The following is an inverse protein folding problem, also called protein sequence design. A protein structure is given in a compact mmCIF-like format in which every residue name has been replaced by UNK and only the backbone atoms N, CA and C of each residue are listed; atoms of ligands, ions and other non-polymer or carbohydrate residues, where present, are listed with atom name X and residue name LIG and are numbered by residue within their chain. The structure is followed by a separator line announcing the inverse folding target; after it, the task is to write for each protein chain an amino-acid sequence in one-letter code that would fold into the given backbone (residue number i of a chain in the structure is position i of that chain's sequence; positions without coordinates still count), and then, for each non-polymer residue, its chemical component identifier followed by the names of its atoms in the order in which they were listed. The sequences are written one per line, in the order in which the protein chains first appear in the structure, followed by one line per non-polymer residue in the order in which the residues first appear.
data_IF_002137186430
#
_entry.id   IF_002137186430
#
_cell.length_a   1.000
_cell.length_b   1.000
_cell.length_c   1.000
_cell.angle_alpha   90.00
_cell.angle_beta   90.00
_cell.angle_gamma   90.00
#
_symmetry.space_group_name_H-M   'P 1'
#
loop_
_entity.id
_entity.type
_entity.pdbx_description
1 polymer ?
#
# COMPACT_ATOMS: atom_id res chain seq x y z
N UNK A 1 -7.93 -6.36 21.57
CA UNK A 1 -7.49 -6.14 23.39
C UNK A 1 -6.01 -6.40 23.38
N UNK A 2 -5.73 -4.89 24.18
CA UNK A 2 -4.62 -5.32 25.22
C UNK A 2 -4.13 -5.61 26.55
N UNK A 3 -3.66 -6.56 26.90
CA UNK A 3 -3.29 -7.29 28.13
C UNK A 3 -2.93 -6.73 29.11
N UNK A 4 -3.33 -6.19 29.76
CA UNK A 4 -3.16 -5.14 31.08
C UNK A 4 -2.14 -6.07 32.18
N UNK A 5 -2.65 -7.12 32.28
CA UNK A 5 -2.48 -8.10 33.29
C UNK A 5 -2.44 -9.45 33.61
N UNK A 6 -1.63 -10.61 33.71
CA UNK A 6 -2.06 -11.68 33.97
C UNK A 6 -1.38 -12.20 35.24
N UNK A 7 -2.61 -12.66 36.42
CA UNK A 7 -2.23 -13.53 37.24
C UNK A 7 -2.36 -14.79 37.59
N UNK A 8 -1.58 -15.62 37.67
CA UNK A 8 -1.29 -17.18 38.36
C UNK A 8 -1.83 -17.48 39.77
N UNK A 9 -3.26 -18.39 40.46
CA UNK A 9 -3.33 -18.35 41.30
C UNK A 9 -3.47 -17.26 41.69
N UNK A 10 -3.63 -15.80 41.46
CA UNK A 10 -3.80 -14.65 42.54
C UNK A 10 -2.16 -14.03 42.17
N UNK A 11 -1.15 -14.52 41.89
CA UNK A 11 0.39 -13.90 41.66
C UNK A 11 0.44 -13.53 40.22
N UNK A 12 0.88 -12.25 40.43
CA UNK A 12 1.22 -11.40 38.99
C UNK A 12 2.50 -12.32 38.02
N UNK A 13 2.05 -12.17 37.03
CA UNK A 13 3.44 -13.15 35.59
C UNK A 13 3.20 -11.81 35.35
N UNK A 14 4.91 -11.86 35.14
CA UNK A 14 5.79 -10.99 34.27
C UNK A 14 5.93 -11.11 33.04
N UNK A 15 5.95 -10.20 31.79
CA UNK A 15 6.12 -11.08 30.90
C UNK A 15 7.38 -10.52 30.68
N UNK A 16 8.25 -11.82 29.43
CA UNK A 16 9.68 -11.49 29.17
C UNK A 16 10.05 -10.44 28.27
N UNK A 17 11.14 -10.65 27.95
CA UNK A 17 12.03 -9.41 27.08
C UNK A 17 11.34 -9.20 25.65
N UNK A 18 10.18 -10.21 25.54
CA UNK A 18 9.42 -10.18 23.76
C UNK A 18 8.34 -9.85 24.12
N UNK A 19 7.71 -9.89 25.56
CA UNK A 19 6.39 -9.47 25.99
C UNK A 19 5.62 -10.33 25.79
N UNK A 20 5.85 -11.73 25.91
CA UNK A 20 5.27 -12.85 26.76
C UNK A 20 4.97 -13.44 27.67
N UNK A 21 4.15 -13.62 27.73
CA UNK A 21 3.38 -14.33 29.66
C UNK A 21 3.93 -16.10 29.21
N UNK A 22 4.90 -16.67 29.93
CA UNK A 22 5.17 -17.88 30.59
C UNK A 22 4.44 -18.44 31.64
N UNK A 23 3.54 -19.01 31.61
CA UNK A 23 3.24 -19.72 32.97
C UNK A 23 3.02 -21.41 32.82
N UNK A 24 3.64 -22.05 33.65
CA UNK A 24 3.86 -23.62 33.81
C UNK A 24 2.46 -23.81 34.63
N UNK A 25 1.06 -24.22 33.86
CA UNK A 25 0.12 -25.55 33.96
C UNK A 25 0.33 -26.19 35.38
N UNK A 26 -0.65 -26.13 36.24
CA UNK A 26 -0.50 -26.81 37.57
C UNK A 26 -2.02 -27.66 37.54
N UNK A 27 -2.57 -28.59 37.93
CA UNK A 27 -3.81 -29.12 37.99
C UNK A 27 -4.33 -28.11 39.08
N UNK A 28 -5.66 -27.77 38.55
CA UNK A 28 -6.52 -26.54 39.65
C UNK A 28 -6.20 -25.22 39.46
N UNK A 29 -5.28 -25.05 38.68
CA UNK A 29 -4.58 -23.24 38.72
C UNK A 29 -5.51 -22.54 38.17
N UNK A 30 -5.81 -21.74 38.80
CA UNK A 30 -6.40 -20.19 37.82
C UNK A 30 -5.88 -19.58 37.16
N UNK A 31 -5.90 -18.81 36.25
CA UNK A 31 -5.57 -17.96 35.54
C UNK A 31 -6.11 -16.89 35.28
N UNK A 32 -6.04 -15.68 35.79
CA UNK A 32 -7.02 -14.27 35.68
C UNK A 32 -5.98 -13.45 34.43
N UNK A 33 -7.12 -13.44 33.10
CA UNK A 33 -6.04 -12.16 32.27
C UNK A 33 -7.22 -10.69 32.03
N UNK A 34 -6.95 -9.54 32.78
CA UNK A 34 -6.93 -8.32 32.35
C UNK A 34 -6.93 -8.00 31.38
N UNK A 35 -7.83 -7.64 30.54
CA UNK A 35 -7.85 -7.17 28.96
C UNK A 35 -8.15 -5.73 29.33
N UNK A 36 -7.58 -4.60 28.38
CA UNK A 36 -8.40 -3.20 27.72
C UNK A 36 -8.69 -3.38 26.39
N UNK A 37 -9.95 -2.74 26.22
CA UNK A 37 -9.55 -2.10 24.38
C UNK A 37 -8.60 -1.68 23.92
N UNK A 38 -8.05 -1.78 22.63
CA UNK A 38 -7.29 -0.80 21.99
C UNK A 38 -7.97 0.37 21.27
N UNK A 39 -8.09 1.35 21.55
CA UNK A 39 -8.62 2.55 21.35
C UNK A 39 -7.81 2.78 19.89
N UNK A 40 -8.21 3.08 19.06
CA UNK A 40 -7.90 3.20 17.46
C UNK A 40 -8.56 4.90 17.04
N UNK A 41 -8.07 5.84 17.23
CA UNK A 41 -8.26 7.22 17.29
C UNK A 41 -7.66 7.83 16.26
N UNK A 42 -6.72 7.23 15.80
CA UNK A 42 -6.40 8.02 14.42
C UNK A 42 -6.53 6.97 13.61
N UNK A 43 -6.82 7.73 11.86
CA UNK A 43 -7.15 7.38 11.23
C UNK A 43 -6.12 7.71 9.75
N UNK A 44 -5.73 6.89 8.96
CA UNK A 44 -4.95 7.15 7.43
C UNK A 44 -5.82 6.31 6.39
N UNK A 45 -5.61 7.25 4.81
CA UNK A 45 -6.07 6.50 3.74
C UNK A 45 -5.15 6.08 2.94
N UNK A 46 -5.44 4.43 2.92
CA UNK A 46 -5.06 3.60 1.76
C UNK A 46 -5.06 3.13 0.39
N UNK A 47 -4.75 3.53 -0.48
CA UNK A 47 -5.00 3.56 -2.07
C UNK A 47 -4.40 2.96 -2.60
N UNK A 48 -4.97 1.69 -3.27
CA UNK A 48 -4.41 0.47 -3.59
C UNK A 48 -5.11 0.49 -5.41
N UNK A 49 -4.43 0.56 -6.12
CA UNK A 49 -4.56 0.62 -7.69
C UNK A 49 -5.52 -0.94 -8.44
N UNK A 50 -4.67 -1.73 -7.62
CA UNK A 50 -5.30 -3.11 -8.55
C UNK A 50 -4.52 -4.31 -7.27
N UNK A 51 -5.32 -4.51 -6.24
CA UNK A 51 -4.91 -6.17 -5.33
C UNK A 51 -4.89 -7.11 -5.88
N UNK A 52 -6.04 -7.31 -7.48
CA UNK A 52 -5.48 -8.50 -8.02
C UNK A 52 -4.02 -9.26 -8.78
N UNK A 53 -3.36 -7.93 -8.77
CA UNK A 53 -1.84 -8.34 -8.94
C UNK A 53 -1.49 -8.99 -8.16
N UNK A 54 -1.23 -8.77 -6.68
CA UNK A 54 -0.55 -9.66 -5.41
C UNK A 54 -1.50 -10.60 -5.84
N UNK A 55 -1.14 -11.96 -7.16
CA UNK A 55 -2.04 -13.06 -7.16
C UNK A 55 -1.53 -13.93 -6.14
N UNK A 56 -0.75 -13.91 -5.55
CA UNK A 56 0.13 -14.82 -4.24
C UNK A 56 -0.29 -14.51 -3.14
N UNK A 57 -0.79 -13.17 -2.71
CA UNK A 57 -1.26 -12.74 -1.46
C UNK A 57 -0.64 -10.72 -1.47
N UNK A 58 -1.94 -10.53 -0.78
CA UNK A 58 -1.60 -8.91 -0.09
C UNK A 58 -1.46 -8.76 1.41
N UNK A 59 -0.69 -8.30 1.85
CA UNK A 59 -0.25 -8.23 3.14
C UNK A 59 -0.18 -6.91 4.07
N UNK A 60 -1.16 -6.34 4.74
CA UNK A 60 -0.74 -5.40 5.53
C UNK A 60 -0.92 -5.69 7.20
N UNK A 61 0.06 -5.46 7.73
CA UNK A 61 0.24 -5.80 9.40
C UNK A 61 0.19 -4.25 9.66
N UNK A 62 -0.25 -4.90 11.05
CA UNK A 62 0.29 -3.76 12.30
C UNK A 62 1.77 -3.98 12.93
N UNK A 63 2.24 -3.49 13.94
CA UNK A 63 3.73 -4.49 14.40
C UNK A 63 2.71 -5.66 15.59
N UNK A 64 1.77 -5.69 15.61
CA UNK A 64 1.34 -6.60 16.55
C UNK A 64 1.07 -8.14 15.69
N UNK A 65 1.20 -8.09 14.52
CA UNK A 65 1.00 -8.89 13.03
C UNK A 65 -0.40 -9.11 13.05
N UNK A 66 -1.78 -8.49 13.78
CA UNK A 66 -2.71 -8.28 13.24
C UNK A 66 -3.07 -7.79 11.94
N UNK A 67 -3.47 -8.46 10.85
CA UNK A 67 -3.84 -8.75 9.31
C UNK A 67 -4.70 -7.29 9.47
N UNK A 68 -5.25 -5.79 8.42
CA UNK A 68 -5.85 -5.08 7.81
C UNK A 68 -6.48 -5.92 6.99
N UNK A 69 -7.70 -5.89 6.24
CA UNK A 69 -7.93 -6.39 5.41
C UNK A 69 -8.03 -5.19 4.49
N UNK A 70 -7.66 -5.36 3.07
CA UNK A 70 -7.47 -4.09 1.84
C UNK A 70 -8.31 -4.91 0.71
N UNK A 71 -8.98 -3.92 0.17
CA UNK A 71 -9.38 -4.01 -1.00
C UNK A 71 -9.04 -2.65 -2.27
N UNK A 72 -9.02 -2.99 -3.28
CA UNK A 72 -8.98 -1.90 -4.41
C UNK A 72 -9.81 -0.96 -4.21
N UNK A 73 -8.97 0.36 -4.86
CA UNK A 73 -9.51 1.77 -4.30
C UNK A 73 -8.93 2.13 -2.77
N UNK A 74 -9.74 2.87 -2.43
CA UNK A 74 -9.42 3.55 -1.09
C UNK A 74 -10.23 3.09 -0.02
N UNK A 75 -9.27 2.89 0.95
CA UNK A 75 -9.41 1.63 2.49
C UNK A 75 -9.12 2.88 3.46
N UNK A 76 -9.93 3.04 4.86
CA UNK A 76 -9.41 3.79 6.03
C UNK A 76 -8.71 3.31 7.17
N UNK A 77 -7.54 3.03 7.06
CA UNK A 77 -7.24 2.45 8.58
C UNK A 77 -7.30 3.48 9.69
N UNK A 78 -7.80 2.54 10.90
CA UNK A 78 -7.73 3.55 12.11
C UNK A 78 -6.48 2.49 12.70
N UNK A 79 -5.63 3.60 13.75
CA UNK A 79 -4.57 3.33 14.44
C UNK A 79 -4.28 3.88 15.66
N UNK A 80 -3.89 3.79 16.38
CA UNK A 80 -3.75 4.35 18.03
C UNK A 80 -2.00 5.02 17.79
N UNK A 81 -1.73 5.88 17.98
CA UNK A 81 -0.25 6.08 18.95
C UNK A 81 0.56 5.26 19.21
N UNK A 82 -0.06 4.11 19.76
CA UNK A 82 1.05 3.27 20.32
C UNK A 82 1.30 2.14 19.00
N UNK A 83 -0.06 1.99 18.02
CA UNK A 83 -0.03 0.61 17.22
C UNK A 83 0.04 1.58 15.86
N UNK A 84 0.86 2.26 15.17
CA UNK A 84 1.17 3.43 14.20
C UNK A 84 1.93 2.67 13.38
N UNK A 85 2.97 1.58 13.41
CA UNK A 85 3.81 0.96 12.50
C UNK A 85 3.04 -0.36 12.09
N UNK A 86 3.56 -0.45 10.69
CA UNK A 86 2.80 -1.26 9.65
C UNK A 86 3.76 -2.17 8.38
N UNK A 87 3.81 -2.96 8.56
CA UNK A 87 4.13 -3.87 7.39
C UNK A 87 3.20 -4.48 6.39
N UNK A 88 3.86 -3.50 5.04
CA UNK A 88 3.09 -4.37 3.33
C UNK A 88 4.01 -5.06 2.84
N UNK A 89 3.20 -6.30 2.40
CA UNK A 89 3.88 -6.76 1.58
C UNK A 89 2.99 -7.45 0.36
N UNK A 90 3.46 -7.34 -0.97
CA UNK A 90 2.86 -8.32 -1.73
C UNK A 90 3.55 -8.79 -2.36
N UNK A 91 2.84 -9.90 -3.14
CA UNK A 91 3.55 -11.26 -3.83
C UNK A 91 2.83 -11.59 -5.07
N UNK A 92 3.67 -11.54 -6.25
CA UNK A 92 2.67 -11.63 -7.67
C UNK A 92 3.73 -11.60 -8.55
N UNK A 93 3.02 -12.05 -9.91
CA UNK A 93 4.43 -12.66 -11.11
C UNK A 93 4.81 -11.07 -11.61
N UNK A 94 4.48 -10.11 -11.75
CA UNK A 94 5.12 -8.96 -12.03
C UNK A 94 4.95 -7.85 -11.17
N UNK A 95 5.63 -7.96 -10.38
CA UNK A 95 5.77 -6.67 -9.17
C UNK A 95 6.42 -5.90 -9.28
N UNK A 96 7.76 -6.19 -10.32
CA UNK A 96 9.17 -5.51 -10.39
C UNK A 96 8.84 -3.61 -9.93
N UNK A 97 7.52 -3.08 -10.93
CA UNK A 97 7.45 -2.22 -10.73
C UNK A 97 6.88 -1.30 -9.94
N UNK A 98 6.53 -1.82 -8.79
CA UNK A 98 5.41 -1.39 -7.66
C UNK A 98 6.03 -0.33 -6.97
N UNK A 99 5.14 0.54 -6.69
CA UNK A 99 5.86 1.67 -5.90
C UNK A 99 4.78 1.93 -4.93
N UNK A 100 5.43 1.95 -3.86
CA UNK A 100 4.64 2.82 -2.72
C UNK A 100 4.93 4.06 -2.65
N UNK A 101 3.87 5.06 -2.10
CA UNK A 101 4.13 6.60 -1.56
C UNK A 101 3.57 6.64 -0.53
N UNK A 102 3.94 7.23 0.74
CA UNK A 102 3.77 8.04 1.94
C UNK A 102 3.29 9.87 1.41
N UNK A 103 2.73 9.97 1.58
CA UNK A 103 2.07 11.97 1.12
C UNK A 103 2.81 12.51 -0.07
N UNK A 104 2.52 11.28 -1.08
CA UNK A 104 3.29 11.69 -2.02
C UNK A 104 4.94 11.10 -2.19
N UNK A 105 5.66 11.02 -0.99
CA UNK A 105 7.42 10.78 -1.23
C UNK A 105 7.43 9.42 -1.07
N UNK A 106 7.73 8.53 -2.22
CA UNK A 106 8.28 6.98 -2.57
C UNK A 106 8.83 6.56 -1.76
N UNK A 107 7.99 5.35 -0.78
CA UNK A 107 9.15 4.55 -0.03
C UNK A 107 10.36 3.63 -0.89
N UNK A 108 11.24 3.34 0.32
CA UNK A 108 11.78 2.34 -0.12
C UNK A 108 11.83 1.02 0.25
N UNK A 109 11.71 -0.55 -0.45
CA UNK A 109 10.92 -1.43 0.17
C UNK A 109 12.45 -1.85 1.37
N UNK A 110 12.03 -2.95 2.00
CA UNK A 110 12.55 -3.47 3.42
C UNK A 110 14.02 -3.57 2.81
N UNK A 111 14.09 -4.22 1.38
CA UNK A 111 15.62 -4.83 0.74
C UNK A 111 15.43 -4.14 -0.51
N UNK A 112 16.53 -4.57 -1.28
CA UNK A 112 16.55 -3.92 -2.91
C UNK A 112 15.69 -5.16 -3.37
N UNK A 113 15.25 -4.59 -4.87
CA UNK A 113 13.88 -5.45 -5.32
C UNK A 113 13.24 -5.91 -5.19
N UNK A 114 12.51 -6.07 -3.32
CA UNK A 114 11.43 -6.50 -2.71
C UNK A 114 10.23 -5.76 -2.80
N UNK A 115 9.08 -6.01 -2.30
CA UNK A 115 8.35 -5.52 -2.48
C UNK A 115 7.19 -6.09 -1.09
N UNK A 116 8.24 -5.71 0.16
CA UNK A 116 7.96 -5.62 0.89
C UNK A 116 8.29 -4.11 2.04
N UNK A 117 7.42 -3.61 2.68
CA UNK A 117 7.75 -1.92 2.96
C UNK A 117 7.18 -1.97 4.36
N UNK A 118 7.97 -1.39 5.36
CA UNK A 118 7.59 -0.93 6.34
C UNK A 118 7.78 0.71 6.96
N UNK A 119 6.63 1.46 7.36
CA UNK A 119 6.75 2.44 7.64
C UNK A 119 5.47 2.79 9.01
N UNK A 120 5.68 4.09 9.14
CA UNK A 120 4.53 4.53 10.26
C UNK A 120 3.50 5.16 9.82
N UNK A 121 2.57 5.78 10.61
CA UNK A 121 1.42 5.99 9.57
C UNK A 121 1.12 7.00 10.89
N UNK A 122 0.53 8.57 10.16
CA UNK A 122 0.41 9.42 10.83
C UNK A 122 -1.56 9.83 11.36
N UNK A 123 -2.07 10.38 11.56
CA UNK A 123 -3.55 10.73 11.62
C UNK A 123 -3.40 12.07 10.80
N UNK A 124 -4.11 11.00 9.51
CA UNK A 124 -4.35 11.94 7.95
C UNK A 124 -3.43 11.63 6.74
N UNK A 125 -2.66 10.53 7.29
CA UNK A 125 -1.59 10.06 6.25
C UNK A 125 -2.00 9.71 4.86
N UNK A 126 -1.95 9.68 3.84
CA UNK A 126 -2.01 9.20 3.17
C UNK A 126 -1.13 8.36 1.72
N UNK A 127 -1.63 6.70 2.47
CA UNK A 127 -0.62 5.86 1.97
C UNK A 127 -1.14 5.56 0.37
N UNK A 128 -0.03 5.38 -0.94
CA UNK A 128 -0.28 5.05 -2.04
C UNK A 128 0.61 3.86 -2.66
N UNK A 129 -0.29 2.88 -2.87
CA UNK A 129 0.20 1.82 -3.30
C UNK A 129 -0.22 1.23 -4.90
N UNK A 130 1.01 1.68 -5.63
CA UNK A 130 0.84 1.15 -7.18
C UNK A 130 1.18 -0.01 -7.74
N UNK A 131 0.68 -1.02 -7.56
CA UNK A 131 1.12 -2.97 -7.73
C UNK A 131 1.62 -2.54 -9.83
N UNK A 132 0.97 -1.81 -10.38
CA UNK A 132 1.00 -1.83 -11.71
C UNK A 132 2.46 -0.88 -11.85
N UNK A 133 3.00 -0.61 -11.17
CA UNK A 133 3.61 1.25 -11.08
C UNK A 133 3.48 2.48 -11.62
N UNK A 134 3.86 3.58 -10.98
CA UNK A 134 3.31 4.71 -11.70
C UNK A 134 3.71 4.86 -13.20
N UNK A 135 3.27 5.20 -13.91
CA UNK A 135 3.68 6.18 -15.51
C UNK A 135 3.54 7.24 -14.82
N UNK A 136 4.56 7.56 -15.39
CA UNK A 136 4.88 8.95 -15.40
C UNK A 136 3.86 9.87 -16.13
N UNK A 137 2.77 10.10 -15.33
CA UNK A 137 1.72 11.45 -16.15
C UNK A 137 0.90 11.41 -17.52
N UNK A 138 1.49 9.99 -18.22
CA UNK A 138 0.40 9.76 -19.42
C UNK A 138 0.32 8.16 -19.46
N UNK A 139 -0.77 7.58 -18.60
CA UNK A 139 -1.17 6.19 -19.19
C UNK A 139 -1.27 6.21 -20.26
N UNK A 140 -0.71 5.61 -20.92
CA UNK A 140 -1.22 4.53 -21.94
C UNK A 140 -2.59 4.67 -22.22
N UNK A 141 -3.35 5.21 -22.38
CA UNK A 141 -5.05 4.88 -22.89
C UNK A 141 -4.95 3.55 -23.91
N UNK A 142 -5.61 2.65 -23.36
CA UNK A 142 -5.34 1.27 -23.91
C UNK A 142 -5.56 1.66 -25.60
N UNK A 143 -5.46 0.99 -26.64
CA UNK A 143 -5.55 1.17 -27.85
C UNK A 143 -7.14 1.28 -28.07
N UNK A 144 -7.42 2.14 -28.20
CA UNK A 144 -8.98 2.12 -29.13
C UNK A 144 -8.67 1.69 -30.43
N UNK A 145 -9.92 -0.02 -30.35
CA UNK A 145 -9.36 -0.28 -31.83
C UNK A 145 -9.32 0.66 -33.20
N UNK A 146 -8.76 -0.05 -33.81
CA UNK A 146 -8.30 0.86 -35.22
C UNK A 146 -9.24 1.72 -35.48
N UNK A 147 -9.40 3.05 -35.28
CA UNK A 147 -9.92 3.72 -35.83
C UNK A 147 -8.26 5.06 -36.20
N UNK A 148 -8.47 5.74 -37.35
CA UNK A 148 -8.15 6.77 -37.80
C UNK A 148 -7.18 7.33 -36.61
N UNK A 149 -5.60 7.56 -36.50
CA UNK A 149 -4.87 8.09 -35.71
C UNK A 149 -5.54 9.51 -35.43
N UNK A 150 -5.93 9.95 -34.23
CA UNK A 150 -6.16 10.82 -33.76
C UNK A 150 -4.78 12.02 -33.41
N UNK A 151 -4.99 13.06 -33.77
CA UNK A 151 -3.37 14.12 -33.96
C UNK A 151 -3.70 15.16 -33.39
N UNK A 152 -3.51 15.68 -31.97
CA UNK A 152 -3.34 16.82 -31.31
C UNK A 152 -2.03 17.36 -31.45
N UNK A 153 -1.85 18.82 -31.51
CA UNK A 153 -0.54 19.96 -31.10
C UNK A 153 -1.20 19.97 -29.51
N UNK A 154 0.30 20.52 -29.05
CA UNK A 154 0.34 20.68 -27.12
C UNK A 154 -0.73 21.69 -27.12
N UNK A 155 -1.22 22.77 -27.83
CA UNK A 155 -2.04 23.73 -27.54
C UNK A 155 -3.73 22.97 -27.97
N UNK A 156 -3.46 21.58 -28.19
CA UNK A 156 -5.10 21.29 -27.94
C UNK A 156 -5.73 21.05 -29.07
N UNK A 157 -5.34 21.78 -30.36
CA UNK A 157 -5.32 21.61 -31.77
C UNK A 157 -5.33 20.27 -32.29
N UNK A 158 -6.59 19.75 -33.13
CA UNK A 158 -6.81 18.75 -33.50
C UNK A 158 -6.30 18.63 -35.50
N UNK A 159 -5.05 18.41 -35.37
CA UNK A 159 -4.65 17.97 -37.03
C UNK A 159 -4.97 17.01 -37.57
N UNK A 160 -5.47 17.15 -38.77
CA UNK A 160 -6.10 16.36 -39.85
C UNK A 160 -5.32 16.32 -41.09
N UNK A 161 -4.77 15.15 -41.37
CA UNK A 161 -3.49 14.88 -42.05
C UNK A 161 -2.82 13.80 -41.93
N UNK A 162 -2.29 13.47 -42.94
CA UNK A 162 -1.01 12.27 -42.59
C UNK A 162 0.18 12.09 -42.80
N UNK A 163 0.88 13.80 -42.84
CA UNK A 163 2.14 14.61 -43.06
C UNK A 163 2.10 15.38 -41.37
N UNK A 164 2.85 15.31 -40.94
CA UNK A 164 2.96 15.98 -39.68
C UNK A 164 4.71 16.48 -39.78
N UNK A 165 4.87 18.07 -39.61
CA UNK A 165 5.98 18.74 -39.76
C UNK A 165 6.53 18.37 -38.01
N UNK A 166 7.99 18.44 -37.96
CA UNK A 166 9.07 18.00 -37.30
C UNK A 166 8.29 18.83 -35.61
N UNK A 167 7.87 18.11 -34.77
CA UNK A 167 7.27 18.74 -33.27
C UNK A 167 6.85 17.99 -32.63
N UNK A 168 6.44 18.02 -31.57
CA UNK A 168 5.55 17.52 -30.50
C UNK A 168 4.44 17.55 -30.87
N UNK A 169 3.62 16.09 -30.49
CA UNK A 169 2.52 15.79 -30.85
C UNK A 169 2.04 15.20 -29.48
N UNK A 170 0.45 14.99 -29.74
CA UNK A 170 -0.51 13.86 -28.89
C UNK A 170 -1.51 13.24 -29.95
N UNK A 171 -0.49 11.61 -30.58
CA UNK A 171 -1.17 10.76 -30.80
C UNK A 171 -2.05 10.17 -30.22
N UNK A 172 -3.16 9.62 -30.36
CA UNK A 172 -4.05 8.67 -29.82
C UNK A 172 -3.82 8.39 -27.96
N UNK A 173 -3.23 9.55 -27.29
CA UNK A 173 -3.42 9.77 -26.42
C UNK A 173 -2.05 9.99 -25.97
N UNK A 174 -0.88 9.65 -26.45
CA UNK A 174 0.25 9.21 -26.44
C UNK A 174 1.58 10.81 -27.22
N UNK A 175 2.14 10.98 -26.36
CA UNK A 175 3.05 12.10 -27.13
C UNK A 175 4.37 11.88 -27.87
N UNK A 176 4.37 12.17 -29.09
CA UNK A 176 5.32 11.77 -29.96
C UNK A 176 6.25 12.68 -30.58
N UNK A 177 7.43 12.76 -30.50
CA UNK A 177 8.41 13.24 -31.27
C UNK A 177 8.32 13.08 -32.51
N UNK A 178 8.21 14.09 -33.43
CA UNK A 178 7.89 13.75 -34.89
C UNK A 178 9.80 14.66 -35.80
N UNK A 179 10.79 14.30 -35.66
CA UNK A 179 11.92 14.61 -36.29
C UNK A 179 12.40 14.05 -37.47
N UNK A 180 11.90 14.74 -38.94
CA UNK A 180 12.16 14.11 -39.97
C UNK A 180 13.76 14.56 -40.18
N UNK A 181 14.28 13.48 -40.50
CA UNK A 181 16.01 13.97 -40.99
C UNK A 181 15.50 13.71 -42.26
#
# INVERSE_FOLDING_TARGET
CKIESIKANGTPVTANYEGAYEIRLTDGMTIEVTTSAIVRDQKAIVVIDDISLANYGFNFYRSDHSTVKMQTGENTVMFSADDHHFMLGAYGNDLSKMVVKLNGTKLNPSYPGGTSFEFDLKNNDRLEVFLKGVTDGIDAIESVKQGKAVVYRLDGKRIEGTQLPNGVYIINGKKVIVNKR
#
